data_IF_988537438916
#
_entry.id   IF_988537438916
#
_cell.length_a   1.000
_cell.length_b   1.000
_cell.length_c   1.000
_cell.angle_alpha   90.00
_cell.angle_beta   90.00
_cell.angle_gamma   90.00
#
_symmetry.space_group_name_H-M   'P 1'
#
loop_
_entity.id
_entity.type
_entity.pdbx_description
1 polymer ?
#
# COMPACT_ATOMS: atom_id res chain seq x y z
N UNK A 1 0.80 4.63 19.05
CA UNK A 1 0.37 4.31 17.53
C UNK A 1 1.41 5.51 16.89
N UNK A 2 2.56 5.01 16.12
CA UNK A 2 3.35 5.34 15.40
C UNK A 2 3.63 5.30 14.14
N UNK A 3 3.80 5.92 12.87
CA UNK A 3 3.92 6.20 11.51
C UNK A 3 5.43 6.13 11.23
N UNK A 4 5.39 4.86 10.65
CA UNK A 4 7.28 4.43 9.47
C UNK A 4 6.32 5.09 8.20
N UNK A 5 6.96 6.12 7.24
CA UNK A 5 6.83 6.60 6.05
C UNK A 5 7.85 6.55 5.37
N UNK A 6 7.85 6.11 3.76
CA UNK A 6 9.21 6.43 2.88
C UNK A 6 9.17 7.85 2.27
N UNK A 7 8.00 8.46 1.75
CA UNK A 7 8.03 10.18 1.90
C UNK A 7 7.08 10.69 2.77
N UNK A 8 7.54 12.11 2.75
CA UNK A 8 6.44 13.09 3.40
C UNK A 8 5.26 13.16 2.28
N UNK A 9 5.03 13.04 1.46
CA UNK A 9 3.47 12.80 0.43
C UNK A 9 2.54 11.47 1.53
N UNK A 10 3.39 10.63 1.36
CA UNK A 10 2.85 9.06 1.94
C UNK A 10 2.27 9.58 3.48
N UNK A 11 3.22 9.67 4.04
CA UNK A 11 2.94 10.62 5.37
C UNK A 11 1.88 11.67 5.76
N UNK A 12 1.82 12.44 4.58
CA UNK A 12 0.60 13.51 4.34
C UNK A 12 -0.83 12.93 4.42
N UNK A 13 -0.80 12.23 3.22
CA UNK A 13 -1.90 11.25 2.83
C UNK A 13 -2.29 10.37 3.61
N UNK A 14 -1.36 9.61 4.47
CA UNK A 14 -1.60 8.45 5.49
C UNK A 14 -2.55 9.20 6.88
N UNK A 15 -1.71 10.40 7.27
CA UNK A 15 -2.63 11.44 8.12
C UNK A 15 -3.91 11.72 8.00
N UNK A 16 -4.53 12.20 6.52
CA UNK A 16 -5.24 12.68 6.54
C UNK A 16 -6.47 11.38 6.46
N UNK A 17 -5.93 10.52 6.09
CA UNK A 17 -7.25 8.94 6.36
C UNK A 17 -8.04 9.30 7.70
N UNK A 18 -7.38 9.30 8.84
CA UNK A 18 -8.46 9.50 9.49
C UNK A 18 -7.56 10.55 11.11
N UNK A 19 -8.19 10.92 11.90
CA UNK A 19 -8.04 11.97 12.94
C UNK A 19 -7.32 11.50 13.95
N UNK A 20 -7.04 9.65 14.49
CA UNK A 20 -6.47 8.90 15.01
C UNK A 20 -4.82 8.89 14.31
N UNK A 21 -4.49 8.73 13.20
CA UNK A 21 -3.32 9.09 12.17
C UNK A 21 -2.86 10.21 12.78
N UNK A 22 -3.82 11.58 11.97
CA UNK A 22 -3.17 12.89 12.24
C UNK A 22 -2.71 13.28 13.30
N UNK A 23 -2.88 12.64 14.65
CA UNK A 23 -2.27 12.73 16.26
C UNK A 23 -1.30 11.96 16.28
N UNK A 24 -0.61 10.71 15.07
CA UNK A 24 0.18 9.51 15.58
C UNK A 24 1.22 10.36 14.98
N UNK A 25 2.77 9.96 16.51
CA UNK A 25 3.88 10.16 15.77
C UNK A 25 4.31 9.45 13.86
N UNK A 26 5.09 10.39 13.68
CA UNK A 26 5.95 10.37 12.43
C UNK A 26 7.34 10.07 12.19
N UNK A 27 7.56 9.05 11.81
CA UNK A 27 9.30 8.85 11.30
C UNK A 27 9.39 8.30 9.71
N UNK A 28 10.45 8.78 9.36
CA UNK A 28 10.69 8.54 8.30
C UNK A 28 11.69 7.34 8.17
N UNK A 29 11.19 6.46 6.99
CA UNK A 29 12.29 4.93 6.99
C UNK A 29 12.98 5.59 6.40
N UNK A 30 14.68 4.99 7.00
CA UNK A 30 15.75 5.30 6.81
C UNK A 30 16.37 3.88 6.24
N UNK A 31 17.25 4.21 5.38
CA UNK A 31 18.37 3.04 4.62
C UNK A 31 18.90 2.32 5.88
N UNK A 32 19.37 2.73 7.20
CA UNK A 32 19.61 1.91 8.06
C UNK A 32 19.27 2.97 9.43
N UNK A 33 19.56 2.33 10.66
CA UNK A 33 19.11 2.73 11.52
C UNK A 33 17.38 2.62 12.69
N UNK A 34 16.93 2.38 11.39
CA UNK A 34 15.41 1.94 12.09
C UNK A 34 15.35 0.98 13.62
N UNK A 35 14.22 1.07 14.08
CA UNK A 35 14.09 -0.11 14.77
C UNK A 35 14.23 -1.69 14.93
N UNK A 36 14.76 -2.68 15.02
CA UNK A 36 15.01 -4.27 14.27
C UNK A 36 13.51 -4.64 13.44
N UNK A 37 12.48 -4.38 14.26
CA UNK A 37 11.08 -4.79 13.85
C UNK A 37 11.15 -3.91 12.58
N UNK A 38 11.42 -2.90 12.33
CA UNK A 38 11.13 -2.30 10.91
C UNK A 38 12.31 -2.69 9.65
N UNK A 39 13.59 -3.16 10.34
CA UNK A 39 14.65 -3.10 9.64
C UNK A 39 13.66 -4.72 9.39
N UNK A 40 13.78 -4.90 9.92
CA UNK A 40 12.81 -6.81 9.25
C UNK A 40 12.34 -6.87 7.93
N UNK A 41 11.40 -5.68 7.77
CA UNK A 41 10.24 -5.89 6.81
C UNK A 41 11.04 -4.79 5.72
N UNK A 42 11.87 -4.11 5.94
CA UNK A 42 13.25 -3.53 4.61
C UNK A 42 13.32 -4.62 3.97
N UNK A 43 13.79 -5.89 4.15
CA UNK A 43 14.74 -7.14 3.59
C UNK A 43 14.35 -7.20 1.94
N UNK A 44 13.24 -6.95 1.35
CA UNK A 44 13.41 -7.15 0.24
C UNK A 44 12.87 -5.59 -0.89
N UNK A 45 12.18 -4.60 0.30
CA UNK A 45 12.29 -3.28 -0.07
C UNK A 45 11.46 -2.41 0.80
N UNK A 46 11.24 -0.84 0.58
CA UNK A 46 10.79 -0.14 1.53
C UNK A 46 9.08 0.00 0.97
N UNK A 47 7.97 -0.46 1.65
CA UNK A 47 7.18 0.14 1.99
C UNK A 47 7.01 1.78 2.03
N UNK A 48 5.39 2.00 1.55
CA UNK A 48 5.47 3.49 1.39
C UNK A 48 4.84 3.47 3.04
N UNK A 49 4.32 2.43 3.97
CA UNK A 49 3.58 3.30 5.20
C UNK A 49 3.94 2.11 5.89
N UNK A 50 4.36 1.84 7.34
CA UNK A 50 4.22 1.22 8.27
C UNK A 50 3.68 1.81 9.65
N UNK A 51 2.70 1.02 9.78
CA UNK A 51 1.52 2.03 11.27
C UNK A 51 2.23 0.52 12.16
N UNK A 52 2.80 1.25 13.56
CA UNK A 52 3.06 0.38 14.51
C UNK A 52 2.06 0.76 15.27
N UNK A 53 1.71 -0.39 16.74
CA UNK A 53 1.40 0.28 17.72
C UNK A 53 2.93 -0.86 19.19
N UNK A 54 2.58 0.56 20.02
CA UNK A 54 3.36 -0.60 20.84
C UNK A 54 5.31 -0.73 20.21
N UNK A 55 5.26 0.21 19.50
CA UNK A 55 7.02 -0.51 18.89
C UNK A 55 6.97 -1.90 17.96
N UNK A 56 5.30 -2.31 17.85
CA UNK A 56 5.35 -3.36 16.95
C UNK A 56 4.13 -3.33 15.77
N UNK A 57 5.40 -3.54 14.43
CA UNK A 57 4.41 -3.36 13.26
C UNK A 57 3.00 -3.96 13.06
N UNK A 58 1.67 -3.31 12.46
CA UNK A 58 0.87 -4.12 12.99
C UNK A 58 -0.17 -4.01 11.36
N UNK A 59 0.23 -3.07 10.36
CA UNK A 59 0.15 -2.82 9.01
C UNK A 59 1.06 -2.50 8.38
N UNK A 60 0.85 -3.01 7.04
CA UNK A 60 2.03 -2.13 6.33
C UNK A 60 0.80 -2.12 5.50
N UNK A 61 1.24 -0.67 4.24
CA UNK A 61 0.51 -0.18 3.29
C UNK A 61 1.38 0.39 2.47
N UNK A 62 0.80 -0.11 0.63
CA UNK A 62 1.33 0.35 -0.46
C UNK A 62 0.44 1.16 -0.66
N UNK A 63 0.76 2.12 -1.81
CA UNK A 63 0.02 3.06 -2.57
C UNK A 63 0.88 2.82 -3.92
N UNK A 64 -0.42 3.14 -4.70
CA UNK A 64 0.38 3.08 -6.26
C UNK A 64 -0.88 3.67 -7.26
N UNK A 65 -0.39 4.53 -8.18
CA UNK A 65 -1.10 5.76 -8.87
C UNK A 65 -1.45 4.60 -10.34
N UNK A 66 -0.57 3.83 -10.53
CA UNK A 66 -0.45 3.17 -11.79
C UNK A 66 -1.75 1.51 -11.48
N UNK A 67 -2.39 1.24 -12.47
CA UNK A 67 -2.92 -0.30 -12.56
C UNK A 67 -1.56 -1.31 -12.74
N UNK A 68 -1.70 -2.11 -11.78
CA UNK A 68 -0.94 -3.48 -12.21
C UNK A 68 -0.95 -4.20 -13.23
N UNK A 69 -0.55 -3.70 -14.21
CA UNK A 69 -0.50 -4.59 -15.86
C UNK A 69 1.11 -5.34 -15.57
N UNK A 70 1.26 -6.23 -16.69
CA UNK A 70 2.11 -7.29 -17.26
C UNK A 70 3.07 -7.33 -16.26
N UNK A 71 4.00 -6.84 -16.08
CA UNK A 71 5.75 -6.91 -15.45
C UNK A 71 5.58 -6.49 -14.19
N UNK A 72 4.78 -5.27 -14.09
CA UNK A 72 4.81 -4.24 -12.85
C UNK A 72 4.09 -4.75 -11.68
N UNK A 73 2.94 -6.00 -11.73
CA UNK A 73 2.38 -6.32 -10.64
C UNK A 73 3.27 -6.52 -9.86
N UNK A 74 4.35 -7.06 -9.45
CA UNK A 74 5.50 -7.52 -8.56
C UNK A 74 6.02 -6.76 -8.56
N UNK A 75 6.51 -6.27 -9.06
CA UNK A 75 7.55 -3.94 -8.35
C UNK A 75 7.57 -4.16 -6.88
N UNK A 76 6.40 -4.04 -6.79
CA UNK A 76 5.88 -3.53 -5.39
C UNK A 76 5.21 -4.72 -4.41
N UNK A 77 4.74 -5.86 -4.63
CA UNK A 77 4.47 -6.79 -4.08
C UNK A 77 5.02 -7.58 -3.15
N UNK A 78 6.70 -7.34 -3.54
CA UNK A 78 7.82 -7.92 -2.81
C UNK A 78 7.55 -7.12 -1.25
N UNK A 79 7.55 -6.43 -1.01
CA UNK A 79 7.24 -5.00 0.11
C UNK A 79 5.98 -5.60 0.95
N UNK A 80 4.66 -6.26 0.59
CA UNK A 80 3.77 -6.72 0.90
C UNK A 80 4.46 -7.83 1.46
N UNK A 81 4.78 -9.04 0.74
CA UNK A 81 4.72 -10.20 0.91
C UNK A 81 5.82 -10.29 2.50
N UNK A 82 7.21 -9.60 2.37
CA UNK A 82 7.76 -9.67 3.82
C UNK A 82 6.61 -9.12 4.89
N UNK A 83 5.87 -8.34 4.99
CA UNK A 83 4.61 -7.97 5.92
C UNK A 83 4.02 -9.61 5.98
N UNK A 84 3.45 -10.22 5.39
CA UNK A 84 2.61 -11.21 5.73
C UNK A 84 3.53 -12.26 6.25
N UNK A 85 4.81 -12.18 5.69
CA UNK A 85 5.77 -13.58 5.98
C UNK A 85 5.98 -13.02 7.56
N UNK A 86 5.81 -11.85 8.09
CA UNK A 86 6.15 -11.74 9.66
C UNK A 86 4.66 -11.44 9.97
N UNK A 87 3.92 -12.23 9.76
CA UNK A 87 2.06 -11.97 10.10
C UNK A 87 1.68 -11.11 9.78
N UNK A 88 2.21 -9.62 9.76
CA UNK A 88 1.20 -8.17 9.90
C UNK A 88 0.61 -8.10 7.93
N UNK A 89 -0.49 -8.08 8.22
CA UNK A 89 -1.69 -7.56 7.46
C UNK A 89 -0.79 -6.37 6.25
N UNK A 90 -1.28 -6.38 5.20
CA UNK A 90 -1.36 -5.46 4.53
C UNK A 90 -2.23 -4.64 3.45
N UNK A 91 -2.14 -4.17 3.15
CA UNK A 91 -2.86 -2.99 2.27
C UNK A 91 -2.33 -3.03 0.99
N UNK A 92 -2.61 -2.92 -0.82
CA UNK A 92 -2.57 -2.55 -1.59
C UNK A 92 -3.48 -1.91 -1.89
N UNK A 93 -3.16 -0.21 -1.95
CA UNK A 93 -4.12 0.94 -2.65
C UNK A 93 -3.86 1.06 -4.00
N UNK A 94 -4.56 0.65 -5.08
CA UNK A 94 -3.92 1.12 -6.46
C UNK A 94 -5.31 1.16 -7.15
N UNK A 95 -5.66 1.76 -8.28
CA UNK A 95 -6.64 1.51 -9.19
C UNK A 95 -6.64 -0.05 -9.69
N UNK A 96 -7.64 -0.49 -9.71
CA UNK A 96 -8.32 -1.96 -10.51
C UNK A 96 -8.62 -1.11 -12.14
N UNK A 97 -8.91 -0.28 -12.62
CA UNK A 97 -8.92 0.10 -13.57
C UNK A 97 -8.67 1.84 -13.56
N UNK A 98 -7.96 1.81 -14.91
CA UNK A 98 -7.44 3.95 -15.16
C UNK A 98 -6.88 3.96 -16.42
N UNK A 99 -6.60 4.86 -16.92
CA UNK A 99 -6.08 5.53 -18.10
C UNK A 99 -4.58 5.07 -17.72
N UNK A 100 -3.22 4.61 -18.57
CA UNK A 100 -2.15 4.42 -18.80
C UNK A 100 -1.63 6.07 -18.84
N UNK A 101 -0.27 6.18 -18.18
CA UNK A 101 0.35 7.47 -18.05
C UNK A 101 1.27 7.32 -19.41
N UNK A 102 1.04 8.41 -20.11
CA UNK A 102 1.82 8.61 -21.67
C UNK A 102 1.20 8.47 -22.69
N UNK A 103 2.11 7.50 -23.84
CA UNK A 103 1.50 8.25 -25.10
C UNK A 103 0.35 6.89 -25.21
N UNK A 104 0.07 5.62 -24.49
CA UNK A 104 -1.12 4.75 -24.63
C UNK A 104 -2.29 5.28 -23.86
N UNK A 105 -3.48 5.87 -25.06
CA UNK A 105 -4.20 6.51 -24.02
C UNK A 105 -5.90 5.28 -24.38
N UNK A 106 -4.98 3.90 -23.51
CA UNK A 106 -5.79 3.22 -23.30
C UNK A 106 -6.09 2.95 -21.94
N UNK A 107 -7.46 2.45 -21.47
CA UNK A 107 -7.63 1.84 -20.39
C UNK A 107 -6.98 0.37 -20.56
N UNK A 108 -6.34 0.89 -19.14
CA UNK A 108 -5.40 -0.56 -18.71
C UNK A 108 -6.73 -1.35 -17.39
N UNK A 109 -6.65 -2.62 -17.32
CA UNK A 109 -7.10 -3.13 -16.22
C UNK A 109 -6.36 -4.26 -15.30
N UNK A 110 -6.75 -4.24 -14.04
CA UNK A 110 -6.07 -5.25 -13.56
C UNK A 110 -5.83 -6.81 -13.84
N UNK A 111 -4.39 -7.09 -13.80
CA UNK A 111 -4.03 -8.66 -13.93
C UNK A 111 -4.86 -9.00 -12.75
N UNK A 112 -6.49 -10.06 -13.01
CA UNK A 112 -7.04 -11.32 -12.07
C UNK A 112 -5.55 -12.06 -11.05
N UNK A 113 -4.68 -12.20 -11.59
CA UNK A 113 -3.88 -13.23 -11.37
C UNK A 113 -2.75 -12.70 -9.75
N UNK A 114 -2.65 -11.52 -9.93
CA UNK A 114 -2.00 -10.63 -8.67
C UNK A 114 -3.23 -10.88 -7.57
N UNK A 115 -4.83 -10.60 -7.96
CA UNK A 115 -5.07 -11.29 -6.82
C UNK A 115 -5.26 -12.65 -5.95
N UNK A 116 -5.06 -13.55 -7.01
CA UNK A 116 -4.94 -15.17 -6.68
C UNK A 116 -3.30 -15.21 -5.83
N UNK A 117 -2.71 -14.37 -6.56
CA UNK A 117 -1.35 -14.25 -5.93
C UNK A 117 -1.21 -14.17 -4.83
N UNK A 118 -2.35 -12.82 -4.22
CA UNK A 118 -2.72 -12.74 -2.53
C UNK A 118 -3.06 -13.66 -1.64
N UNK A 119 -4.55 -13.86 -2.58
CA UNK A 119 -5.12 -15.28 -1.98
C UNK A 119 -4.19 -16.32 -1.65
N UNK A 120 -3.06 -17.29 -2.30
CA UNK A 120 -2.48 -17.86 -2.18
C UNK A 120 -1.07 -17.43 -1.16
N UNK A 121 -0.89 -16.61 -0.66
CA UNK A 121 -0.12 -15.67 0.18
C UNK A 121 -0.47 -15.44 2.02
N UNK A 122 -2.00 -15.31 1.50
CA UNK A 122 -2.73 -15.65 2.53
C UNK A 122 -2.80 -16.89 3.36
N UNK A 123 -3.31 -17.47 2.27
CA UNK A 123 -3.20 -19.08 2.44
C UNK A 123 -1.90 -19.97 3.04
N UNK A 124 -0.89 -19.78 2.87
CA UNK A 124 0.10 -19.96 3.24
C UNK A 124 0.91 -19.09 5.04
N UNK A 125 0.62 -17.79 4.91
CA UNK A 125 1.34 -16.68 5.94
C UNK A 125 0.04 -16.46 6.88
N UNK A 126 -1.22 -17.34 6.93
CA UNK A 126 -2.24 -16.32 7.32
C UNK A 126 -1.81 -15.50 7.47
N UNK A 127 -2.12 -14.72 6.77
CA UNK A 127 -1.85 -13.14 6.75
C UNK A 127 -2.28 -12.21 5.61
N UNK A 128 -3.40 -11.35 5.66
CA UNK A 128 -3.89 -11.14 4.60
C UNK A 128 -3.64 -10.44 3.92
N UNK A 129 -3.65 -9.86 2.59
CA UNK A 129 -3.18 -8.74 1.56
C UNK A 129 -4.64 -8.57 1.08
N UNK A 130 -5.01 -7.25 1.38
CA UNK A 130 -6.12 -6.59 1.07
C UNK A 130 -6.08 -5.57 0.02
N UNK A 131 -6.33 -5.76 -1.16
CA UNK A 131 -6.19 -4.76 -2.38
C UNK A 131 -7.65 -4.74 -2.18
N UNK A 132 -7.23 -2.91 -2.23
CA UNK A 132 -8.28 -1.72 -2.17
C UNK A 132 -8.30 -0.61 -3.68
N UNK A 133 -9.36 -0.60 -4.27
CA UNK A 133 -9.51 0.21 -5.37
C UNK A 133 -9.62 1.81 -5.08
N UNK A 134 -8.20 2.28 -5.80
CA UNK A 134 -8.12 3.74 -6.57
C UNK A 134 -8.83 3.77 -7.10
N UNK A 135 -10.52 4.67 -6.89
CA UNK A 135 -11.46 4.95 -8.08
C UNK A 135 -10.71 6.06 -9.29
N UNK A 136 -11.51 5.51 -10.44
CA UNK A 136 -11.27 6.47 -11.64
C UNK A 136 -12.70 6.69 -12.34
N UNK A 137 -12.83 8.27 -12.94
CA UNK A 137 -13.60 8.75 -13.75
C UNK A 137 -14.13 7.77 -14.65
N UNK A 138 -15.20 8.02 -15.36
CA UNK A 138 -15.45 7.51 -16.51
C UNK A 138 -14.75 7.66 -17.94
N UNK A 139 -13.62 8.48 -18.11
CA UNK A 139 -12.34 8.58 -18.92
C UNK A 139 -11.46 8.03 -18.52
N UNK A 140 -11.29 7.21 -17.41
CA UNK A 140 -10.01 6.46 -17.04
C UNK A 140 -9.34 7.48 -16.13
N UNK A 141 -9.79 8.69 -15.89
CA UNK A 141 -8.51 9.16 -15.00
C UNK A 141 -8.97 8.96 -13.65
N UNK A 142 -7.68 8.83 -12.75
CA UNK A 142 -7.46 8.85 -11.18
C UNK A 142 -8.57 10.02 -10.78
N UNK A 143 -9.09 9.47 -9.52
CA UNK A 143 -10.14 10.39 -8.92
C UNK A 143 -8.94 10.78 -8.10
N UNK A 144 -8.32 12.14 -7.51
CA UNK A 144 -7.55 12.91 -6.69
C UNK A 144 -7.97 13.72 -6.05
N UNK A 145 -9.14 13.80 -5.70
CA UNK A 145 -9.68 15.26 -5.30
C UNK A 145 -10.13 14.83 -3.55
N UNK A 146 -9.37 13.49 -3.01
CA UNK A 146 -9.70 13.49 -1.57
C UNK A 146 -11.01 12.66 -1.55
N UNK A 147 -11.79 12.32 -2.28
CA UNK A 147 -12.58 11.15 -2.32
C UNK A 147 -12.29 10.04 -2.64
N UNK A 148 -11.24 9.87 -3.28
CA UNK A 148 -10.68 8.04 -3.62
C UNK A 148 -9.77 7.24 -2.98
N UNK A 149 -10.09 8.07 -1.68
CA UNK A 149 -9.70 7.23 -0.56
C UNK A 149 -10.85 6.56 0.58
N UNK A 150 -12.24 6.56 0.01
CA UNK A 150 -13.37 6.75 0.73
C UNK A 150 -13.25 5.38 1.10
N UNK A 151 -12.94 3.97 0.69
CA UNK A 151 -13.48 2.44 0.72
C UNK A 151 -11.96 2.70 2.21
N UNK A 152 -10.56 2.90 1.74
CA UNK A 152 -10.28 2.96 2.66
C UNK A 152 -9.56 3.27 3.82
N UNK A 153 -10.62 4.72 3.96
CA UNK A 153 -11.04 5.06 5.17
C UNK A 153 -12.32 4.41 5.71
N UNK A 154 -12.88 3.77 5.35
CA UNK A 154 -13.62 2.74 5.57
C UNK A 154 -13.33 1.28 6.73
N UNK A 155 -12.32 0.97 5.29
CA UNK A 155 -11.56 -0.18 6.23
C UNK A 155 -10.86 0.28 7.70
N UNK A 156 -9.56 1.00 7.52
CA UNK A 156 -8.88 1.69 8.74
C UNK A 156 -9.58 2.91 10.10
#
# INVERSE_FOLDING_TARGET
>A
MEIYYDSLVEEDWFKNLNKVFNLANSHKIQSTGNIPKIENLLTYDKPDIILTKDKKPVLVVEKMKEVPTGHNPFQRAARLARAVENKIPAIYFFPFKAKKHGKFSNICYLNLRLLEAFEKMWEIHNSPILAVNWICDQDGELVDDGTEDKSLKFIL
#
